data_IF_103991177469
#
_entry.id   IF_103991177469
#
_cell.length_a   1.000
_cell.length_b   1.000
_cell.length_c   1.000
_cell.angle_alpha   90.00
_cell.angle_beta   90.00
_cell.angle_gamma   90.00
#
_symmetry.space_group_name_H-M   'P 1'
#
loop_
_entity.id
_entity.type
_entity.pdbx_description
1 polymer ?
#
# COMPACT_ATOMS: atom_id res chain seq x y z
N UNK A 1 7.82 -13.84 2.22
CA UNK A 1 7.24 -12.63 2.45
C UNK A 1 6.78 -11.85 0.87
N UNK A 2 5.44 -11.88 0.50
CA UNK A 2 5.76 -11.23 -0.47
C UNK A 2 5.43 -9.73 -0.46
N UNK A 3 6.40 -9.03 -1.54
CA UNK A 3 6.00 -7.30 -1.92
C UNK A 3 4.50 -7.14 -2.39
N UNK A 4 4.48 -5.88 -2.02
CA UNK A 4 3.02 -5.36 -2.51
C UNK A 4 3.55 -4.90 -4.08
N UNK A 5 3.08 -6.04 -4.69
CA UNK A 5 3.37 -5.54 -6.45
C UNK A 5 2.16 -4.41 -6.86
N UNK A 6 1.33 -4.63 -6.49
CA UNK A 6 0.09 -3.85 -7.20
C UNK A 6 0.29 -2.58 -6.24
N UNK A 7 0.62 -2.45 -5.22
CA UNK A 7 1.03 -1.16 -4.92
C UNK A 7 2.32 -0.73 -5.68
N UNK A 8 3.81 -1.34 -5.83
CA UNK A 8 4.48 -0.72 -7.07
C UNK A 8 4.04 -0.73 -8.32
N UNK A 9 3.10 -1.21 -8.57
CA UNK A 9 2.59 -0.53 -10.07
C UNK A 9 1.61 0.28 -10.03
N UNK A 10 0.99 0.74 -9.07
CA UNK A 10 0.30 1.71 -9.01
C UNK A 10 0.95 2.95 -9.09
N UNK A 11 1.62 3.04 -7.69
CA UNK A 11 3.08 4.25 -8.17
C UNK A 11 3.68 4.69 -9.19
N UNK A 12 4.21 3.70 -10.06
CA UNK A 12 5.02 3.90 -11.34
C UNK A 12 3.98 4.06 -12.28
N UNK A 13 2.73 3.93 -12.33
CA UNK A 13 1.57 4.40 -12.79
C UNK A 13 1.39 5.96 -12.95
N UNK A 14 1.17 6.20 -11.67
CA UNK A 14 1.36 7.71 -11.11
C UNK A 14 2.13 8.74 -11.40
N UNK A 15 3.74 7.81 -11.82
CA UNK A 15 4.60 8.51 -12.25
C UNK A 15 5.62 9.29 -10.78
N UNK A 16 5.40 8.46 -9.58
CA UNK A 16 5.89 9.03 -8.46
C UNK A 16 6.53 7.72 -7.90
N UNK A 17 7.77 8.59 -7.34
CA UNK A 17 8.47 7.79 -6.65
C UNK A 17 7.98 7.57 -5.17
N UNK A 18 9.30 6.76 -4.42
CA UNK A 18 8.83 6.51 -3.19
C UNK A 18 9.16 7.59 -2.33
N UNK A 19 10.25 8.15 -2.70
CA UNK A 19 10.20 9.35 -1.64
C UNK A 19 9.12 10.73 -1.88
N UNK A 20 8.68 10.77 -2.87
CA UNK A 20 7.59 11.56 -3.01
C UNK A 20 6.17 11.12 -2.69
N UNK A 21 5.95 10.01 -2.38
CA UNK A 21 4.80 8.92 -1.64
C UNK A 21 4.83 9.69 -0.19
N UNK A 22 6.00 9.49 0.24
CA UNK A 22 6.54 9.14 1.45
C UNK A 22 6.40 11.06 2.26
N UNK A 23 6.80 11.61 1.28
CA UNK A 23 6.96 13.16 1.53
C UNK A 23 5.15 13.87 1.86
N UNK A 24 4.84 13.17 1.10
CA UNK A 24 3.46 13.65 1.19
C UNK A 24 2.56 13.53 1.55
N UNK A 25 2.66 11.94 2.18
CA UNK A 25 1.99 10.93 3.18
C UNK A 25 2.21 11.80 4.41
N UNK A 26 3.28 12.40 4.67
CA UNK A 26 4.13 12.69 5.84
C UNK A 26 4.34 11.89 6.55
N UNK A 27 5.21 10.71 6.13
CA UNK A 27 5.89 9.81 6.50
C UNK A 27 7.29 9.78 6.26
N UNK A 28 8.24 8.82 6.72
CA UNK A 28 9.42 9.07 6.91
C UNK A 28 9.48 7.52 5.29
N UNK A 29 10.60 7.82 4.65
CA UNK A 29 10.55 6.63 3.47
C UNK A 29 11.16 5.24 3.95
N UNK A 30 11.73 5.53 4.74
CA UNK A 30 12.05 4.02 4.98
C UNK A 30 10.51 3.26 5.65
N UNK A 31 9.53 3.80 6.15
CA UNK A 31 8.42 3.31 6.47
C UNK A 31 7.64 3.12 5.56
N UNK A 32 7.80 3.59 4.22
CA UNK A 32 6.86 3.93 3.46
C UNK A 32 7.91 2.40 2.27
N UNK A 33 8.91 2.29 2.09
CA UNK A 33 9.91 1.54 1.93
C UNK A 33 9.26 -0.13 2.19
N UNK A 34 9.30 0.12 3.42
CA UNK A 34 8.45 -1.32 4.38
C UNK A 34 7.34 -1.64 4.43
N UNK A 35 6.63 -0.29 3.77
CA UNK A 35 5.06 -0.60 3.39
C UNK A 35 4.99 -1.57 1.52
N UNK A 36 5.70 -0.84 1.15
CA UNK A 36 5.58 -1.28 -0.08
C UNK A 36 5.92 -2.71 -0.71
N UNK A 37 7.33 -3.30 0.22
CA UNK A 37 7.50 -4.40 0.32
C UNK A 37 7.12 -5.37 0.92
N UNK A 38 6.09 -5.34 1.83
CA UNK A 38 5.25 -6.18 2.84
C UNK A 38 5.73 -6.39 3.70
N UNK A 39 6.71 -5.57 4.55
CA UNK A 39 7.38 -5.81 5.73
C UNK A 39 6.38 -5.89 6.88
N UNK A 40 5.51 -4.50 6.09
CA UNK A 40 4.80 -3.59 7.73
C UNK A 40 3.64 -3.55 6.85
N UNK A 41 2.47 -3.36 7.95
CA UNK A 41 1.09 -2.89 7.08
C UNK A 41 1.29 -1.38 7.51
N UNK A 42 0.37 -0.77 6.92
CA UNK A 42 0.98 1.00 7.15
C UNK A 42 -1.01 0.74 8.72
N UNK A 43 -0.74 1.81 9.20
CA UNK A 43 -2.21 2.20 9.95
C UNK A 43 -3.44 2.62 8.90
N UNK A 44 -4.31 2.69 9.28
CA UNK A 44 -5.36 3.31 8.70
C UNK A 44 -5.32 4.99 7.99
N UNK A 45 -5.22 5.38 9.09
CA UNK A 45 -4.55 6.81 8.69
C UNK A 45 -3.78 7.00 7.39
N UNK A 46 -2.40 6.20 7.36
CA UNK A 46 -1.78 6.59 6.47
C UNK A 46 -2.03 5.59 5.31
N UNK A 47 -2.73 4.65 5.17
CA UNK A 47 -3.35 4.19 4.61
C UNK A 47 -4.09 4.76 3.33
N UNK A 48 -5.21 5.40 4.17
CA UNK A 48 -5.82 6.60 3.45
C UNK A 48 -4.98 7.61 2.55
N UNK A 49 -3.98 7.67 3.20
CA UNK A 49 -3.27 9.48 2.63
C UNK A 49 -2.08 8.53 1.62
N UNK A 50 -2.03 7.55 1.60
CA UNK A 50 -1.05 6.75 0.28
C UNK A 50 -2.07 6.45 -0.79
N UNK A 51 -3.06 6.23 -0.66
CA UNK A 51 -4.46 5.72 -1.41
C UNK A 51 -4.66 6.79 -2.02
N UNK A 52 -5.06 7.83 -1.62
CA UNK A 52 -5.34 9.24 -1.72
C UNK A 52 -4.03 9.95 -2.92
N UNK A 53 -2.84 9.95 -2.63
CA UNK A 53 -1.84 10.46 -3.22
C UNK A 53 -1.74 10.18 -4.59
N UNK A 54 -2.05 8.33 -4.47
CA UNK A 54 -1.48 7.71 -5.76
C UNK A 54 -3.08 7.35 -6.51
N UNK A 55 -3.70 7.61 -5.81
CA UNK A 55 -5.12 6.99 -6.43
C UNK A 55 -6.03 6.19 -6.70
N UNK A 56 -6.01 5.27 -5.48
CA UNK A 56 -6.79 4.41 -5.19
C UNK A 56 -7.61 4.01 -3.86
N UNK A 57 -8.15 2.66 -4.01
CA UNK A 57 -9.10 2.40 -2.45
C UNK A 57 -8.07 2.15 -1.32
N UNK A 58 -8.26 2.94 -0.32
CA UNK A 58 -7.17 2.32 0.71
C UNK A 58 -7.32 1.29 1.22
N UNK A 59 -8.81 0.71 0.85
CA UNK A 59 -8.93 -0.72 1.44
C UNK A 59 -8.42 -1.54 1.04
N UNK A 60 -7.65 -1.93 -0.35
CA UNK A 60 -6.66 -2.30 -0.61
C UNK A 60 -5.83 -2.98 0.01
N UNK A 61 -4.90 -2.22 0.86
CA UNK A 61 -4.32 -2.34 1.70
C UNK A 61 -4.80 -3.81 2.75
N UNK A 62 -5.85 -3.88 3.17
CA UNK A 62 -6.74 -4.43 3.97
C UNK A 62 -7.23 -6.18 3.94
N UNK A 63 -7.41 -5.83 2.00
CA UNK A 63 -8.19 -6.64 1.54
C UNK A 63 -7.48 -8.32 0.96
N UNK A 64 -6.93 -8.83 1.85
CA UNK A 64 -6.11 -9.64 0.93
C UNK A 64 -7.11 -11.03 1.62
N UNK A 65 -6.86 -11.09 1.40
CA UNK A 65 -7.42 -12.04 1.43
C UNK A 65 -7.95 -12.59 0.54
N UNK A 66 -8.41 -12.04 0.36
CA UNK A 66 -9.52 -12.42 -0.34
C UNK A 66 -8.85 -12.65 -1.03
N UNK A 67 -8.34 -12.83 -1.28
CA UNK A 67 -8.17 -13.35 -2.01
C UNK A 67 -7.60 -14.32 -2.26
N UNK A 68 -7.41 -14.59 -1.15
CA UNK A 68 -6.93 -15.57 -0.81
C UNK A 68 -7.58 -16.02 -0.58
N UNK A 69 -8.15 -15.70 -0.24
CA UNK A 69 -8.66 -16.29 0.40
C UNK A 69 -9.48 -16.41 0.46
N UNK A 70 -9.65 -16.87 0.10
CA UNK A 70 -10.58 -17.03 0.13
C UNK A 70 -10.74 -17.72 0.22
N UNK A 71 -10.50 -17.74 0.95
CA UNK A 71 -11.06 -18.27 1.42
C UNK A 71 -11.61 -18.35 1.71
N UNK A 72 -11.72 -17.67 2.12
CA UNK A 72 -12.24 -17.57 2.52
C UNK A 72 -13.29 -17.53 2.78
N UNK A 73 -13.21 -17.49 3.15
CA UNK A 73 -14.00 -17.43 3.13
C UNK A 73 -14.39 -17.12 3.76
N UNK A 74 -14.74 -17.58 3.80
CA UNK A 74 -15.20 -17.42 4.19
C UNK A 74 -15.23 -17.64 4.34
N UNK A 75 -15.59 -17.18 4.72
CA UNK A 75 -15.44 -17.70 4.50
C UNK A 75 -15.62 -17.43 4.89
#
# INVERSE_FOLDING_TARGET
MKSRQWLLDKRTKANLTQEEVATQADIKRPYYTQIESGVRSPSVKVAKEIAEIIGFDWTLFFEKNCSDLKQTNTA
#
